data_IF_469332293775
#
_entry.id   IF_469332293775
#
_cell.length_a   1.000
_cell.length_b   1.000
_cell.length_c   1.000
_cell.angle_alpha   90.00
_cell.angle_beta   90.00
_cell.angle_gamma   90.00
#
_symmetry.space_group_name_H-M   'P 1'
#
loop_
_entity.id
_entity.type
_entity.pdbx_description
1 polymer ?
#
# COMPACT_ATOMS: atom_id res chain seq x y z
N UNK A 1 -7.57 22.50 -21.39
CA UNK A 1 -7.85 20.98 -20.04
C UNK A 1 -7.28 21.20 -18.75
N UNK A 2 -8.40 20.88 -17.98
CA UNK A 2 -7.66 20.79 -16.53
C UNK A 2 -6.68 20.01 -16.21
N UNK A 3 -5.85 20.84 -15.13
CA UNK A 3 -4.35 20.52 -14.96
C UNK A 3 -4.65 20.13 -13.68
N UNK A 4 -4.05 18.43 -12.98
CA UNK A 4 -3.71 18.00 -11.85
C UNK A 4 -2.62 17.70 -12.12
N UNK A 5 -1.87 17.41 -10.44
CA UNK A 5 -0.71 17.24 -9.80
C UNK A 5 -0.53 15.84 -9.44
N UNK A 6 0.12 15.12 -10.14
CA UNK A 6 0.31 13.75 -9.19
C UNK A 6 1.31 13.47 -8.38
N UNK A 7 1.38 13.13 -7.50
CA UNK A 7 2.30 13.06 -6.58
C UNK A 7 2.92 11.60 -6.20
N UNK A 8 3.89 11.04 -6.19
CA UNK A 8 4.76 9.99 -5.90
C UNK A 8 5.14 9.14 -4.54
N UNK A 9 4.81 8.22 -4.09
CA UNK A 9 5.35 7.75 -2.13
C UNK A 9 5.95 6.65 -3.12
N UNK A 10 7.53 6.42 -2.99
CA UNK A 10 8.08 5.22 -2.72
C UNK A 10 8.62 4.71 -1.58
N UNK A 11 7.97 4.85 -0.45
CA UNK A 11 8.09 4.51 0.82
C UNK A 11 8.91 5.13 1.81
N UNK A 12 9.62 6.29 0.99
CA UNK A 12 10.23 7.53 1.82
C UNK A 12 9.73 8.46 2.34
N UNK A 13 7.96 8.99 1.55
CA UNK A 13 7.00 9.87 1.89
C UNK A 13 6.51 10.63 0.60
N UNK A 14 5.89 11.58 0.22
CA UNK A 14 5.21 12.01 -0.92
C UNK A 14 6.08 13.09 -1.56
N UNK A 15 6.98 12.42 -2.29
CA UNK A 15 7.99 13.60 -3.09
C UNK A 15 6.99 13.99 -3.99
N UNK A 16 6.94 15.60 -3.54
CA UNK A 16 6.25 16.56 -4.64
C UNK A 16 6.34 16.66 -6.00
N UNK A 17 4.90 16.17 -6.55
CA UNK A 17 5.64 16.93 -8.28
C UNK A 17 5.58 18.42 -8.47
N UNK A 18 6.80 18.73 -8.77
CA UNK A 18 6.73 20.33 -9.19
C UNK A 18 6.12 20.76 -10.28
N UNK A 19 5.12 20.02 -10.75
CA UNK A 19 4.61 20.39 -12.44
C UNK A 19 3.61 19.64 -12.57
N UNK A 20 2.14 20.90 -12.44
CA UNK A 20 0.69 20.69 -12.98
C UNK A 20 0.83 20.01 -14.26
N UNK A 21 0.41 18.66 -14.77
CA UNK A 21 0.16 18.33 -16.06
C UNK A 21 -1.19 18.59 -16.58
N UNK A 22 -1.97 18.94 -17.87
CA UNK A 22 -2.77 18.94 -18.08
C UNK A 22 -3.40 17.44 -18.53
N UNK A 23 -4.86 17.07 -18.25
CA UNK A 23 -4.98 15.98 -18.83
C UNK A 23 -6.82 16.36 -19.29
N UNK A 24 -7.49 15.29 -19.78
CA UNK A 24 -8.90 15.47 -20.49
C UNK A 24 -9.76 15.35 -19.61
N UNK A 25 -9.78 14.93 -18.70
CA UNK A 25 -10.47 14.69 -17.67
C UNK A 25 -10.06 14.17 -16.44
N UNK A 26 -10.60 14.08 -15.45
CA UNK A 26 -10.25 13.48 -14.02
C UNK A 26 -10.10 11.70 -14.40
N UNK A 27 -10.25 11.31 -15.03
CA UNK A 27 -10.76 9.60 -15.18
C UNK A 27 -8.97 9.57 -15.88
N UNK A 28 -8.56 10.58 -17.19
CA UNK A 28 -7.60 10.39 -17.41
C UNK A 28 -5.91 10.87 -16.82
N UNK A 29 -5.89 11.58 -15.30
CA UNK A 29 -5.77 11.57 -14.45
C UNK A 29 -4.98 9.97 -13.35
N UNK A 30 -6.26 9.72 -13.20
CA UNK A 30 -6.03 9.04 -12.24
C UNK A 30 -5.99 7.55 -12.92
N UNK A 31 -5.69 7.37 -14.18
CA UNK A 31 -5.08 6.01 -15.41
C UNK A 31 -3.89 6.05 -15.36
N UNK A 32 -3.05 7.62 -15.48
CA UNK A 32 -1.75 7.71 -15.47
C UNK A 32 -0.90 7.50 -14.23
N UNK A 33 -1.91 7.99 -13.12
CA UNK A 33 -1.46 7.83 -11.70
C UNK A 33 -1.46 6.47 -11.55
N UNK A 34 -2.59 5.36 -12.08
CA UNK A 34 -2.26 4.20 -11.63
C UNK A 34 -1.19 3.51 -12.41
N UNK A 35 -0.67 3.87 -13.86
CA UNK A 35 0.27 3.66 -14.67
C UNK A 35 1.67 3.77 -13.90
N UNK A 36 2.02 5.16 -13.44
CA UNK A 36 2.78 5.56 -12.44
C UNK A 36 3.46 4.47 -11.40
N UNK A 37 2.33 4.20 -10.41
CA UNK A 37 2.26 3.59 -9.68
C UNK A 37 2.61 2.25 -9.42
N UNK A 38 2.21 1.69 -10.54
CA UNK A 38 2.64 0.20 -11.12
C UNK A 38 4.20 0.25 -11.79
N UNK A 39 4.79 1.37 -12.49
CA UNK A 39 6.30 1.27 -13.21
C UNK A 39 6.86 1.19 -12.03
N UNK A 40 6.82 2.31 -10.74
CA UNK A 40 7.31 2.57 -9.44
C UNK A 40 7.39 1.43 -8.69
N UNK A 41 6.63 0.34 -8.68
CA UNK A 41 6.26 -1.07 -8.04
C UNK A 41 7.44 -1.55 -8.66
N UNK A 42 7.51 -1.74 -9.85
CA UNK A 42 8.44 -2.50 -10.96
C UNK A 42 9.66 -2.11 -11.23
N UNK A 43 10.11 -1.00 -10.79
CA UNK A 43 11.49 -0.65 -10.53
C UNK A 43 11.84 -1.07 -9.16
N UNK A 44 11.36 -0.56 -8.54
CA UNK A 44 11.68 -0.88 -6.84
C UNK A 44 11.98 -1.89 -6.68
N UNK A 45 10.75 -3.33 -6.79
CA UNK A 45 10.84 -4.62 -6.41
C UNK A 45 12.08 -5.06 -7.17
N UNK A 46 12.97 -6.04 -6.82
CA UNK A 46 12.30 -6.75 -5.55
C UNK A 46 13.45 -6.81 -4.29
N UNK A 47 13.84 -5.46 -4.34
CA UNK A 47 14.68 -4.87 -3.17
C UNK A 47 14.02 -5.32 -1.58
N UNK A 48 13.36 -6.01 -1.25
CA UNK A 48 13.22 -6.64 0.39
C UNK A 48 12.33 -7.34 0.20
N UNK A 49 11.49 -7.96 1.91
CA UNK A 49 10.38 -8.96 1.66
C UNK A 49 8.84 -8.01 2.01
N UNK A 50 9.18 -6.80 2.07
CA UNK A 50 8.41 -5.29 2.18
C UNK A 50 8.41 -4.57 1.27
N UNK A 51 7.48 -3.53 0.39
CA UNK A 51 7.66 -2.41 0.20
C UNK A 51 6.34 -1.81 0.11
N UNK A 52 5.93 -0.50 0.56
CA UNK A 52 4.86 0.33 0.44
C UNK A 52 5.02 1.26 -0.47
N UNK A 53 4.31 2.05 -1.85
CA UNK A 53 4.13 2.66 -2.88
C UNK A 53 2.92 3.27 -2.86
N UNK A 54 2.50 4.67 -3.17
CA UNK A 54 1.16 5.41 -3.39
C UNK A 54 1.51 6.48 -4.37
N UNK A 55 0.40 6.94 -4.61
CA UNK A 55 -0.03 8.01 -5.94
C UNK A 55 -1.08 8.86 -5.01
N UNK A 56 -0.99 10.04 -5.44
CA UNK A 56 -1.54 10.98 -5.09
C UNK A 56 -2.14 12.27 -6.18
N UNK A 57 -3.50 12.07 -6.47
CA UNK A 57 -3.81 13.32 -7.80
C UNK A 57 -4.67 14.63 -7.20
N UNK A 58 -3.95 15.94 -7.41
CA UNK A 58 -4.60 16.90 -6.83
C UNK A 58 -5.36 17.62 -8.05
N UNK A 59 -6.32 18.17 -7.97
CA UNK A 59 -6.77 18.81 -8.91
C UNK A 59 -6.01 20.43 -8.75
N UNK A 60 -6.79 21.64 -9.50
CA UNK A 60 -6.28 22.72 -9.82
C UNK A 60 -6.22 23.67 -8.44
N UNK A 61 -7.58 23.41 -7.42
CA UNK A 61 -7.81 23.90 -6.31
C UNK A 61 -6.82 23.21 -5.49
N UNK A 62 -6.06 22.50 -5.53
CA UNK A 62 -5.13 21.73 -4.61
C UNK A 62 -6.08 20.84 -4.00
N UNK A 63 -6.86 20.08 -4.32
CA UNK A 63 -7.90 19.31 -3.53
C UNK A 63 -7.78 17.70 -4.26
N UNK A 64 -6.77 17.23 -3.22
CA UNK A 64 -6.93 15.09 -3.62
C UNK A 64 -7.98 14.76 -3.71
N UNK A 65 -7.92 14.33 -5.45
CA UNK A 65 -9.35 13.94 -6.05
C UNK A 65 -9.52 12.59 -5.86
N UNK A 66 -7.83 11.76 -5.69
CA UNK A 66 -7.23 10.72 -6.40
C UNK A 66 -6.22 9.87 -5.42
N UNK A 67 -6.26 9.09 -4.73
CA UNK A 67 -5.29 8.07 -4.08
C UNK A 67 -5.04 6.76 -4.41
N UNK A 68 -4.01 6.38 -4.32
CA UNK A 68 -3.98 4.94 -4.52
C UNK A 68 -2.83 4.27 -3.91
N UNK A 69 -2.60 3.04 -3.23
CA UNK A 69 -1.38 2.54 -2.18
C UNK A 69 -1.41 1.05 -3.04
N UNK A 70 -0.28 1.21 -2.77
CA UNK A 70 0.04 -0.66 -3.33
C UNK A 70 1.24 -1.11 -2.34
N UNK A 71 0.82 -2.28 -1.44
CA UNK A 71 1.20 -2.92 -0.53
C UNK A 71 2.05 -4.02 -0.79
N UNK A 72 3.38 -4.13 -0.73
CA UNK A 72 4.00 -5.96 -1.52
C UNK A 72 4.20 -6.43 0.14
N UNK A 73 3.90 -7.79 0.09
CA UNK A 73 4.79 -9.25 1.01
C UNK A 73 4.93 -9.69 0.21
N UNK A 74 6.47 -10.69 1.08
CA UNK A 74 6.29 -11.61 1.02
C UNK A 74 7.26 -12.47 1.78
N UNK A 75 6.98 -14.08 1.46
CA UNK A 75 6.76 -14.71 2.78
C UNK A 75 7.73 -15.54 1.91
N UNK A 76 8.81 -16.50 2.51
CA UNK A 76 9.49 -17.38 2.34
C UNK A 76 8.83 -18.76 2.95
N UNK A 77 9.23 -20.19 2.34
CA UNK A 77 8.46 -21.46 3.11
C UNK A 77 8.84 -21.48 5.13
N UNK A 78 9.70 -20.54 5.27
CA UNK A 78 9.84 -20.91 6.70
C UNK A 78 9.27 -19.18 7.41
N UNK A 79 9.32 -18.41 6.28
CA UNK A 79 7.79 -18.01 7.11
C UNK A 79 6.67 -18.14 7.14
N UNK A 80 5.81 -18.45 6.02
CA UNK A 80 4.81 -19.53 6.01
C UNK A 80 4.58 -20.17 7.21
N UNK A 81 5.56 -21.64 7.09
CA UNK A 81 5.42 -22.39 8.33
C UNK A 81 5.34 -21.63 9.97
N UNK A 82 6.23 -20.32 9.80
CA UNK A 82 6.33 -19.67 11.57
C UNK A 82 4.81 -19.36 11.69
N UNK A 83 4.06 -18.51 10.07
CA UNK A 83 2.81 -18.18 10.58
C UNK A 83 1.86 -18.98 10.55
N UNK A 84 1.96 -20.03 10.15
CA UNK A 84 0.63 -21.10 10.49
C UNK A 84 0.72 -21.60 11.94
N UNK A 85 2.34 -22.03 12.56
CA UNK A 85 2.66 -22.55 13.59
C UNK A 85 2.38 -21.44 14.54
N UNK A 86 3.02 -20.28 15.18
CA UNK A 86 2.14 -18.82 15.45
C UNK A 86 0.60 -19.24 15.88
N UNK A 87 0.18 -19.13 14.91
CA UNK A 87 -1.64 -19.09 14.66
C UNK A 87 -1.88 -20.24 15.74
N UNK A 88 -1.61 -21.64 15.20
CA UNK A 88 -1.91 -22.69 16.31
C UNK A 88 -1.70 -22.17 17.42
N UNK A 89 -0.41 -22.15 17.98
CA UNK A 89 -0.63 -22.12 19.22
C UNK A 89 -0.76 -20.87 20.02
N UNK A 90 -1.75 -19.64 19.68
CA UNK A 90 -2.41 -18.73 19.68
C UNK A 90 -3.84 -19.44 19.74
N UNK A 91 -4.44 -20.49 19.00
CA UNK A 91 -5.38 -21.15 18.89
C UNK A 91 -5.30 -22.26 19.94
N UNK A 92 -4.22 -22.51 20.40
CA UNK A 92 -4.19 -23.31 21.58
C UNK A 92 -4.38 -22.84 23.04
N UNK A 93 -3.67 -21.51 23.05
CA UNK A 93 -4.09 -20.77 24.62
C UNK A 93 -5.23 -19.79 24.79
N UNK A 94 -5.95 -19.84 23.49
CA UNK A 94 -7.48 -19.14 23.71
C UNK A 94 -8.03 -20.30 24.21
N UNK A 95 -7.84 -21.98 23.73
CA UNK A 95 -9.06 -22.80 23.95
C UNK A 95 -8.08 -23.45 25.58
N UNK A 96 -7.25 -23.12 25.50
CA UNK A 96 -6.72 -23.12 27.41
C UNK A 96 -7.50 -22.30 28.08
N UNK A 97 -7.40 -21.16 27.38
CA UNK A 97 -7.86 -20.42 28.69
C UNK A 97 -9.78 -20.36 29.18
N UNK A 98 -10.33 -20.53 27.76
CA UNK A 98 -11.90 -20.74 27.74
C UNK A 98 -11.80 -22.34 28.74
N UNK A 99 -11.32 -23.33 28.86
CA UNK A 99 -11.66 -24.50 28.95
C UNK A 99 -11.03 -24.12 30.52
N UNK A 100 -9.88 -23.03 31.28
CA UNK A 100 -9.56 -23.32 32.71
C UNK A 100 -10.26 -22.61 33.63
N UNK A 101 -11.11 -21.75 32.90
CA UNK A 101 -12.80 -21.64 33.33
C UNK A 101 -12.17 -20.47 34.58
N UNK A 102 -13.14 -19.48 34.77
CA UNK A 102 -13.08 -18.50 36.14
C UNK A 102 -12.63 -19.50 37.45
N UNK A 103 -11.79 -18.78 38.07
CA UNK A 103 -10.83 -19.45 39.78
C UNK A 103 -12.36 -18.74 40.39
N UNK A 104 -13.41 -19.18 40.67
CA UNK A 104 -14.17 -18.95 42.06
C UNK A 104 -13.46 -19.20 43.63
#
# INVERSE_FOLDING_TARGET
MPHYKITTDDGAGFQGANDSIEFSDTKAATDDAQVALAEMAREKLPNGKRASFGVQVENEAGKSVYRADLEFSAHSEADIEREEGEADVAAQDVAATLWAGPLD
#
